data_IF_657714032201
#
_entry.id   IF_657714032201
#
_cell.length_a   1.000
_cell.length_b   1.000
_cell.length_c   1.000
_cell.angle_alpha   90.00
_cell.angle_beta   90.00
_cell.angle_gamma   90.00
#
_symmetry.space_group_name_H-M   'P 1'
#
loop_
_entity.id
_entity.type
_entity.pdbx_description
1 polymer ?
#
# COMPACT_ATOMS: atom_id res chain seq x y z
N UNK A 1 20.28 7.21 7.84
CA UNK A 1 20.53 8.31 6.86
C UNK A 1 19.71 9.29 6.85
N UNK A 2 17.80 9.52 7.06
CA UNK A 2 17.31 10.75 7.00
C UNK A 2 17.86 11.88 8.20
N UNK A 3 18.37 10.78 9.40
CA UNK A 3 18.89 11.86 10.47
C UNK A 3 20.37 11.32 10.93
N UNK A 4 21.15 11.85 10.26
CA UNK A 4 22.86 11.17 10.32
C UNK A 4 23.19 11.42 11.78
N UNK A 5 22.80 12.59 12.26
CA UNK A 5 23.42 12.85 13.38
C UNK A 5 22.32 12.57 14.70
N UNK A 6 21.29 11.30 14.41
CA UNK A 6 20.39 10.89 15.32
C UNK A 6 21.32 9.41 15.60
N UNK A 7 21.32 9.05 16.81
CA UNK A 7 22.71 7.55 16.87
C UNK A 7 21.49 6.52 16.85
N UNK A 8 21.40 5.48 16.93
CA UNK A 8 21.20 4.14 16.76
C UNK A 8 20.15 3.78 17.79
N UNK A 9 19.99 4.54 19.10
CA UNK A 9 18.85 3.82 20.29
C UNK A 9 17.78 5.11 19.88
N UNK A 10 18.55 6.54 19.70
CA UNK A 10 16.99 7.78 18.91
C UNK A 10 16.35 7.12 18.16
N UNK A 11 16.90 6.60 17.14
CA UNK A 11 16.54 5.88 15.84
C UNK A 11 15.59 5.01 16.25
N UNK A 12 15.82 4.40 16.94
CA UNK A 12 14.86 3.19 17.74
C UNK A 12 13.99 3.54 18.56
N UNK A 13 13.77 4.86 18.87
CA UNK A 13 12.88 5.54 19.70
C UNK A 13 11.74 6.07 18.91
N UNK A 14 12.05 6.80 17.78
CA UNK A 14 11.88 7.62 16.84
C UNK A 14 10.70 6.57 16.24
N UNK A 15 10.90 5.13 15.55
CA UNK A 15 10.44 4.03 14.86
C UNK A 15 9.34 3.62 16.23
N UNK A 16 9.42 3.79 17.23
CA UNK A 16 8.50 3.42 17.95
C UNK A 16 7.41 4.45 18.20
N UNK A 17 7.59 6.16 17.85
CA UNK A 17 7.31 7.07 18.51
C UNK A 17 5.97 7.56 17.65
N UNK A 18 5.23 8.40 17.59
CA UNK A 18 3.98 8.86 16.97
C UNK A 18 4.32 9.53 15.65
N UNK A 19 5.82 9.82 16.04
CA UNK A 19 6.56 10.70 14.82
C UNK A 19 6.73 9.88 13.64
N UNK A 20 6.88 8.33 13.59
CA UNK A 20 7.07 7.55 13.25
C UNK A 20 5.86 6.91 12.10
N UNK A 21 5.35 6.59 10.80
CA UNK A 21 4.33 5.77 10.41
C UNK A 21 5.04 4.59 9.65
N UNK A 22 4.76 3.38 9.75
CA UNK A 22 5.57 2.67 8.34
C UNK A 22 4.12 2.52 7.73
N UNK A 23 5.04 2.78 6.34
CA UNK A 23 3.28 2.43 5.25
C UNK A 23 3.72 0.92 4.59
N UNK A 24 2.92 0.08 5.26
CA UNK A 24 3.21 -1.28 4.53
C UNK A 24 2.70 -1.65 2.95
N UNK A 25 3.13 -2.12 2.57
CA UNK A 25 2.96 -2.16 1.17
C UNK A 25 2.58 -3.49 0.48
N UNK A 26 1.35 -3.72 0.28
CA UNK A 26 0.42 -4.60 -0.50
C UNK A 26 -0.03 -5.60 0.18
N UNK A 27 -0.37 -5.88 1.87
CA UNK A 27 -0.25 -6.47 2.94
C UNK A 27 1.48 -7.03 3.47
N UNK A 28 2.07 -6.81 2.76
CA UNK A 28 3.44 -7.42 3.14
C UNK A 28 4.15 -6.90 4.61
N UNK A 29 4.99 -7.82 5.31
CA UNK A 29 5.13 -7.36 6.45
C UNK A 29 6.28 -6.46 6.79
N UNK A 30 6.98 -6.92 6.13
CA UNK A 30 8.66 -6.85 5.68
C UNK A 30 9.12 -5.78 4.51
N UNK A 31 7.62 -5.73 3.79
CA UNK A 31 7.93 -4.66 3.12
C UNK A 31 7.41 -3.44 2.92
N UNK A 32 8.05 -2.49 3.52
CA UNK A 32 7.28 -0.90 3.80
C UNK A 32 7.87 0.10 3.67
N UNK A 33 7.20 1.23 3.20
CA UNK A 33 7.78 2.33 3.66
C UNK A 33 7.51 3.03 4.90
N UNK A 34 8.06 4.56 4.97
CA UNK A 34 8.08 5.16 6.21
C UNK A 34 7.43 6.68 6.17
N UNK A 35 6.76 7.36 7.10
CA UNK A 35 6.61 8.67 7.42
C UNK A 35 7.34 8.73 8.01
N UNK A 36 8.12 10.15 8.05
CA UNK A 36 9.02 10.56 10.14
C UNK A 36 8.52 11.80 9.40
N UNK A 37 7.79 12.87 10.85
CA UNK A 37 7.86 14.36 11.20
C UNK A 37 8.84 14.27 12.20
N UNK A 38 10.35 14.42 12.02
CA UNK A 38 11.18 13.88 13.31
C UNK A 38 11.28 14.95 13.76
N UNK A 39 10.50 16.61 14.26
CA UNK A 39 10.62 17.59 14.80
C UNK A 39 12.05 18.34 15.47
N UNK A 40 12.36 18.33 16.98
CA UNK A 40 13.52 18.55 17.58
C UNK A 40 14.52 17.37 16.92
N UNK A 41 14.66 16.16 16.79
CA UNK A 41 15.58 15.53 16.22
C UNK A 41 16.00 15.63 14.83
N UNK A 42 14.77 16.34 14.25
CA UNK A 42 15.89 17.11 12.78
C UNK A 42 16.13 18.34 12.66
N UNK A 43 16.25 18.86 13.90
CA UNK A 43 16.95 20.70 13.98
C UNK A 43 18.15 20.38 13.10
N UNK A 44 18.66 19.55 13.92
CA UNK A 44 20.65 19.54 13.64
C UNK A 44 20.65 19.24 11.97
N UNK A 45 19.66 18.51 11.42
CA UNK A 45 19.77 17.75 10.19
C UNK A 45 18.91 18.51 9.34
N UNK A 46 18.38 19.56 9.62
CA UNK A 46 17.74 20.28 8.70
C UNK A 46 16.40 19.99 8.28
N UNK A 47 16.13 18.85 8.57
CA UNK A 47 14.62 17.68 7.95
C UNK A 47 13.78 18.06 8.82
N UNK A 48 12.47 18.52 8.41
CA UNK A 48 11.16 18.55 8.77
C UNK A 48 10.45 17.61 8.54
N UNK A 49 10.53 16.57 7.54
CA UNK A 49 9.60 15.54 7.02
C UNK A 49 10.66 14.84 6.62
N UNK A 50 10.22 13.18 6.37
CA UNK A 50 11.14 12.24 5.33
C UNK A 50 9.32 11.28 4.95
N UNK A 51 10.14 10.82 3.77
CA UNK A 51 8.95 9.97 3.08
C UNK A 51 9.69 8.79 2.22
N UNK A 52 9.74 7.61 2.68
CA UNK A 52 10.03 6.52 2.02
C UNK A 52 8.89 5.94 1.38
N UNK A 53 8.48 5.42 0.15
CA UNK A 53 7.82 5.12 -0.77
C UNK A 53 8.07 4.55 -2.27
N UNK A 54 7.43 3.50 -2.73
CA UNK A 54 7.15 3.12 -3.76
C UNK A 54 6.92 3.70 -4.87
N UNK A 55 7.20 4.17 -6.00
CA UNK A 55 6.47 5.07 -7.25
C UNK A 55 5.66 3.94 -8.32
N UNK A 56 5.55 3.08 -8.21
CA UNK A 56 4.41 2.10 -9.12
C UNK A 56 2.87 2.45 -8.50
N UNK A 57 2.70 3.06 -7.43
CA UNK A 57 1.15 3.71 -7.47
C UNK A 57 0.95 4.83 -8.21
N UNK A 58 1.83 5.24 -9.00
CA UNK A 58 1.69 6.28 -9.98
C UNK A 58 0.65 5.84 -10.94
N UNK A 59 0.29 4.43 -11.24
CA UNK A 59 -0.48 3.68 -11.89
C UNK A 59 -2.16 4.09 -11.55
N UNK A 60 -2.07 3.84 -10.43
CA UNK A 60 -3.47 4.03 -9.22
C UNK A 60 -3.33 5.24 -8.59
N UNK A 61 -2.71 6.48 -9.29
CA UNK A 61 -2.86 8.19 -8.68
C UNK A 61 -4.08 8.33 -9.63
N UNK A 62 -4.96 9.28 -8.98
CA UNK A 62 -6.21 9.79 -9.45
C UNK A 62 -6.40 11.15 -8.46
N UNK A 63 -6.69 12.14 -9.03
CA UNK A 63 -6.98 13.74 -8.54
C UNK A 63 -8.44 13.65 -7.95
N UNK A 64 -9.41 13.05 -8.44
CA UNK A 64 -10.95 12.47 -8.39
C UNK A 64 -11.37 11.64 -8.14
N UNK A 65 -12.79 11.25 -7.48
CA UNK A 65 -13.10 9.87 -7.13
C UNK A 65 -13.05 8.97 -8.52
N UNK A 66 -12.57 7.90 -8.45
CA UNK A 66 -12.64 7.03 -9.50
C UNK A 66 -12.45 5.66 -9.01
N UNK A 67 -12.44 5.12 -10.29
CA UNK A 67 -11.66 3.53 -10.56
C UNK A 67 -10.91 3.04 -9.18
N UNK A 68 -9.77 3.84 -8.83
CA UNK A 68 -8.73 3.52 -7.45
C UNK A 68 -8.92 3.82 -6.61
N UNK A 69 -10.47 4.16 -6.23
CA UNK A 69 -10.92 4.74 -4.59
C UNK A 69 -10.88 4.21 -3.64
N UNK A 70 -10.78 4.55 -2.39
CA UNK A 70 -10.96 3.48 -1.51
C UNK A 70 -12.57 2.43 -1.62
N UNK A 71 -12.39 1.57 -1.37
CA UNK A 71 -13.48 0.39 -1.96
C UNK A 71 -14.50 0.43 -0.09
N UNK A 72 -15.69 0.47 0.00
CA UNK A 72 -15.38 0.24 1.19
C UNK A 72 -16.91 -1.45 1.63
N UNK A 73 -17.40 -1.44 2.77
CA UNK A 73 -18.26 -2.26 3.50
C UNK A 73 -19.32 -1.85 2.34
N UNK A 74 -19.83 -0.59 2.14
CA UNK A 74 -21.03 -0.16 1.58
C UNK A 74 -21.02 -0.48 -0.22
N UNK A 75 -19.82 -0.88 -0.64
CA UNK A 75 -19.74 -1.52 -2.30
C UNK A 75 -20.18 -2.51 -2.35
N UNK A 76 -20.32 -3.37 -1.19
CA UNK A 76 -21.13 -4.63 -0.60
C UNK A 76 -22.93 -5.01 -1.16
N UNK A 77 -22.84 -3.78 -1.16
CA UNK A 77 -24.89 -3.60 -1.37
C UNK A 77 -25.24 -4.01 -2.58
N UNK A 78 -26.37 -4.84 -2.58
CA UNK A 78 -26.92 -5.74 -3.60
C UNK A 78 -27.03 -4.47 -4.70
N UNK A 79 -27.15 -3.23 -4.83
CA UNK A 79 -27.55 -2.87 -6.24
C UNK A 79 -26.25 -1.88 -7.01
N UNK A 80 -24.80 -2.44 -5.52
CA UNK A 80 -24.06 -1.57 -5.71
C UNK A 80 -22.75 -2.68 -6.41
N UNK A 81 -22.78 -3.88 -6.17
CA UNK A 81 -22.08 -5.48 -6.29
C UNK A 81 -21.46 -5.24 -7.87
N UNK A 82 -22.72 -5.40 -9.03
CA UNK A 82 -22.27 -5.45 -10.20
C UNK A 82 -21.45 -4.05 -10.46
N UNK A 83 -21.65 -2.89 -9.77
CA UNK A 83 -20.61 -2.12 -10.34
C UNK A 83 -19.04 -2.04 -9.52
N UNK A 84 -18.86 -2.82 -8.34
CA UNK A 84 -17.71 -2.83 -7.77
C UNK A 84 -17.26 -4.32 -8.37
N UNK A 85 -17.50 -5.19 -9.23
CA UNK A 85 -17.22 -6.22 -9.82
C UNK A 85 -16.86 -5.67 -11.65
N UNK A 86 -17.60 -4.74 -12.01
CA UNK A 86 -16.92 -4.09 -12.72
C UNK A 86 -15.11 -3.34 -12.21
N UNK A 87 -15.54 -3.02 -11.49
CA UNK A 87 -14.40 -1.57 -10.90
C UNK A 87 -13.33 -2.42 -10.63
N UNK A 88 -13.22 -3.86 -10.04
CA UNK A 88 -12.33 -4.80 -10.09
C UNK A 88 -11.69 -5.25 -11.19
N UNK A 89 -12.30 -5.58 -12.00
CA UNK A 89 -12.04 -6.11 -13.21
C UNK A 89 -11.38 -5.22 -14.24
N UNK A 90 -11.45 -4.14 -14.28
CA UNK A 90 -11.15 -3.07 -14.86
C UNK A 90 -9.40 -2.67 -13.98
N UNK A 91 -9.80 -2.43 -12.92
CA UNK A 91 -8.76 -2.49 -11.28
C UNK A 91 -7.54 -3.92 -12.12
N UNK A 92 -7.85 -4.77 -12.39
CA UNK A 92 -7.05 -6.20 -13.04
C UNK A 92 -6.76 -6.04 -13.87
N UNK A 93 -7.25 -5.67 -15.00
CA UNK A 93 -7.26 -5.77 -16.46
C UNK A 93 -5.98 -4.23 -16.10
N UNK A 94 -5.84 -3.48 -15.91
CA UNK A 94 -5.17 -2.07 -15.60
C UNK A 94 -3.90 -2.86 -14.67
N UNK A 95 -3.74 -3.61 -13.63
CA UNK A 95 -2.36 -4.51 -13.53
C UNK A 95 -1.97 -5.43 -14.35
N UNK A 96 -2.38 -6.23 -14.99
CA UNK A 96 -2.04 -6.67 -16.50
C UNK A 96 -1.69 -5.96 -17.24
N UNK A 97 -2.28 -5.20 -17.92
CA UNK A 97 -1.24 -4.28 -18.97
C UNK A 97 0.06 -3.62 -17.81
N UNK A 98 0.22 -3.54 -16.95
CA UNK A 98 1.03 -2.81 -16.00
C UNK A 98 2.51 -4.12 -16.35
N UNK A 99 2.22 -5.40 -16.39
CA UNK A 99 2.73 -6.52 -16.13
C UNK A 99 3.29 -6.57 -17.36
N UNK A 100 3.10 -5.73 -18.58
CA UNK A 100 3.83 -6.19 -19.89
C UNK A 100 2.37 -6.52 -20.94
N UNK A 101 1.22 -6.72 -20.43
CA UNK A 101 0.17 -6.82 -21.46
C UNK A 101 -0.53 -6.52 -22.52
N UNK A 102 0.20 -5.07 -22.73
CA UNK A 102 0.44 -3.91 -23.58
C UNK A 102 1.51 -4.23 -24.51
N UNK A 103 2.81 -5.18 -23.93
CA UNK A 103 4.05 -4.96 -24.81
C UNK A 103 5.50 -3.79 -23.56
N UNK A 104 4.36 -3.47 -23.12
CA UNK A 104 5.35 -2.47 -22.28
C UNK A 104 5.14 -2.60 -20.80
N UNK A 105 6.38 -3.16 -19.90
CA UNK A 105 6.12 -2.86 -18.75
C UNK A 105 6.63 -2.13 -17.78
N UNK A 106 5.62 -1.38 -16.67
CA UNK A 106 5.86 -0.50 -15.47
C UNK A 106 6.82 -0.98 -14.94
N UNK A 107 7.32 0.06 -15.03
CA UNK A 107 8.53 -0.24 -13.58
C UNK A 107 8.11 0.68 -12.78
N UNK A 108 9.01 0.30 -11.17
CA UNK A 108 8.47 1.47 -9.94
C UNK A 108 9.96 1.16 -9.37
N UNK A 109 10.29 2.46 -8.70
CA UNK A 109 11.42 2.62 -7.73
C UNK A 109 11.10 2.94 -6.85
N UNK A 110 12.00 2.82 -5.80
CA UNK A 110 12.30 2.99 -4.30
C UNK A 110 12.51 4.46 -4.25
N UNK A 111 11.70 5.81 -3.39
CA UNK A 111 11.77 6.87 -3.75
C UNK A 111 12.05 7.40 -2.01
N UNK A 112 13.42 7.84 -1.76
CA UNK A 112 13.29 8.27 -0.69
C UNK A 112 13.30 9.77 -0.69
N UNK A 113 11.91 10.68 -0.12
CA UNK A 113 11.74 12.08 0.14
C UNK A 113 12.43 12.86 1.17
N UNK A 114 12.82 13.31 1.19
CA UNK A 114 13.38 14.34 2.53
C UNK A 114 13.05 15.84 2.26
N UNK A 115 12.62 16.39 3.29
CA UNK A 115 11.93 18.02 3.29
C UNK A 115 12.84 18.52 4.24
N UNK A 116 13.91 19.63 3.75
CA UNK A 116 14.67 20.52 4.19
C UNK A 116 14.42 21.49 4.33
N UNK A 117 14.81 22.72 4.53
CA UNK A 117 14.78 24.25 4.79
C UNK A 117 15.82 24.52 3.12
N UNK A 118 14.87 25.08 2.19
CA UNK A 118 15.19 25.73 1.01
C UNK A 118 16.86 26.19 0.82
N UNK A 119 17.41 26.92 2.33
CA UNK A 119 18.53 27.29 2.26
C UNK A 119 19.72 26.30 2.19
N UNK A 120 18.87 25.07 2.65
CA UNK A 120 20.13 24.01 3.06
C UNK A 120 20.12 23.15 2.15
N UNK A 121 18.98 23.32 0.94
CA UNK A 121 18.81 21.57 -0.17
C UNK A 121 19.82 21.11 -0.89
N UNK A 122 20.86 21.48 -1.31
CA UNK A 122 22.17 21.65 -1.77
C UNK A 122 23.24 21.29 -1.01
N UNK A 123 22.73 21.16 0.43
CA UNK A 123 23.89 20.35 1.18
C UNK A 123 23.12 19.39 1.99
N UNK A 124 22.11 19.34 2.21
CA UNK A 124 21.45 18.43 2.99
C UNK A 124 21.21 17.14 2.15
N UNK A 125 22.17 15.91 2.67
CA UNK A 125 21.76 14.01 1.85
C UNK A 125 22.67 14.69 0.35
N UNK A 126 23.47 15.10 0.04
CA UNK A 126 24.14 15.13 -1.23
C UNK A 126 24.97 13.78 -1.70
N UNK A 127 25.06 12.99 -0.44
CA UNK A 127 25.68 11.48 -0.49
C UNK A 127 24.47 10.79 0.28
N UNK A 128 24.48 9.37 -0.06
CA UNK A 128 23.73 8.45 0.79
C UNK A 128 24.70 6.94 0.58
N UNK A 129 24.89 6.67 2.22
CA UNK A 129 26.08 5.15 1.82
C UNK A 129 25.60 4.18 1.36
N UNK A 130 26.50 3.62 0.58
CA UNK A 130 25.68 2.55 -0.44
C UNK A 130 25.29 1.17 0.78
N UNK A 131 25.66 1.16 1.61
CA UNK A 131 25.59 -0.09 2.54
C UNK A 131 23.92 0.42 2.91
N UNK A 132 23.21 1.69 3.01
CA UNK A 132 22.36 1.87 3.18
C UNK A 132 21.25 1.10 2.09
N UNK A 133 21.51 1.66 0.99
CA UNK A 133 20.68 1.22 -0.55
C UNK A 133 20.97 -0.52 -0.45
N UNK A 134 22.13 -1.23 0.17
CA UNK A 134 22.37 -2.62 -0.18
C UNK A 134 21.09 -2.94 1.14
N UNK A 135 20.97 -2.48 2.15
CA UNK A 135 20.40 -3.52 3.33
C UNK A 135 19.36 -2.35 3.64
N UNK A 136 18.14 -1.88 2.83
CA UNK A 136 17.21 -0.86 2.54
C UNK A 136 16.26 -1.47 1.19
N UNK A 137 16.78 -1.75 0.52
CA UNK A 137 16.38 -1.74 -0.65
C UNK A 137 16.14 -2.90 -1.37
N UNK A 138 14.73 -3.62 -1.55
CA UNK A 138 14.46 -5.04 -1.77
C UNK A 138 14.46 -4.67 -3.56
N UNK A 139 14.96 -5.36 -4.25
CA UNK A 139 15.01 -5.27 -5.95
C UNK A 139 13.66 -6.38 -6.02
N UNK A 140 12.90 -6.14 -6.17
CA UNK A 140 11.49 -7.01 -7.01
C UNK A 140 11.71 -6.47 -8.28
N UNK A 141 11.70 -7.66 -9.69
CA UNK A 141 11.41 -7.72 -10.67
C UNK A 141 9.81 -7.16 -10.90
N UNK A 142 10.12 -5.72 -11.79
CA UNK A 142 8.31 -4.95 -12.43
C UNK A 142 7.61 -6.32 -12.88
N UNK A 143 7.87 -7.40 -13.36
CA UNK A 143 7.15 -8.66 -13.83
C UNK A 143 7.24 -9.84 -12.70
N UNK A 144 6.94 -9.12 -11.48
CA UNK A 144 6.80 -10.15 -10.45
C UNK A 144 6.02 -9.19 -8.99
N UNK A 145 6.36 -7.36 -9.11
CA UNK A 145 5.51 -6.88 -8.39
C UNK A 145 4.01 -6.83 -8.94
N UNK A 146 3.79 -6.63 -10.33
CA UNK A 146 2.41 -6.67 -10.64
C UNK A 146 2.20 -8.21 -11.04
N UNK A 147 3.50 -9.14 -10.20
CA UNK A 147 3.42 -10.30 -10.96
C UNK A 147 3.59 -11.99 -9.71
N UNK A 148 2.60 -12.36 -9.39
CA UNK A 148 2.89 -13.86 -8.33
C UNK A 148 1.62 -14.95 -9.34
N UNK A 149 1.66 -15.66 -9.81
CA UNK A 149 2.65 -15.83 -10.13
C UNK A 149 4.20 -15.41 -10.52
N UNK A 150 4.30 -14.59 -11.08
CA UNK A 150 3.85 -14.05 -12.70
C UNK A 150 2.59 -13.17 -12.55
N UNK A 151 1.62 -12.93 -12.20
CA UNK A 151 0.33 -12.02 -11.49
C UNK A 151 0.06 -11.33 -10.62
N UNK A 152 0.50 -10.59 -9.57
CA UNK A 152 0.37 -10.73 -7.92
C UNK A 152 -0.75 -9.42 -7.77
N UNK A 153 -0.55 -7.97 -7.84
CA UNK A 153 -1.42 -7.23 -7.56
C UNK A 153 -2.71 -7.63 -8.18
N UNK A 154 -2.79 -8.31 -9.79
CA UNK A 154 -3.86 -8.92 -10.45
C UNK A 154 -4.02 -10.40 -9.91
N UNK A 155 -3.82 -11.07 -9.29
CA UNK A 155 -3.88 -12.30 -9.07
C UNK A 155 -4.66 -12.17 -7.26
N UNK A 156 -4.21 -11.10 -7.25
CA UNK A 156 -5.03 -10.87 -5.89
C UNK A 156 -6.56 -9.83 -6.09
N UNK A 157 -6.95 -8.91 -6.82
CA UNK A 157 -7.76 -8.13 -7.34
C UNK A 157 -8.77 -9.66 -8.19
N UNK A 158 -8.34 -10.36 -8.98
CA UNK A 158 -8.90 -11.56 -9.67
C UNK A 158 -9.35 -12.44 -8.38
N UNK A 159 -8.46 -12.93 -7.65
CA UNK A 159 -8.91 -13.90 -6.68
C UNK A 159 -10.06 -12.82 -6.07
N UNK A 160 -10.13 -11.81 -5.65
CA UNK A 160 -10.92 -10.97 -4.49
C UNK A 160 -12.56 -11.15 -5.62
N UNK A 161 -12.50 -10.41 -7.08
CA UNK A 161 -13.48 -10.49 -7.68
C UNK A 161 -13.81 -12.15 -7.95
N UNK A 162 -13.40 -13.16 -8.14
CA UNK A 162 -14.48 -14.52 -7.38
C UNK A 162 -14.96 -14.54 -6.49
N UNK A 163 -14.52 -14.58 -5.50
CA UNK A 163 -14.81 -14.77 -3.92
C UNK A 163 -16.40 -13.69 -4.14
N UNK A 164 -16.32 -12.47 -5.12
CA UNK A 164 -17.35 -11.31 -4.67
C UNK A 164 -18.66 -11.70 -6.06
N UNK A 165 -18.40 -12.46 -6.83
CA UNK A 165 -19.14 -12.97 -7.76
C UNK A 165 -19.94 -14.00 -7.25
N UNK A 166 -19.44 -14.99 -6.59
CA UNK A 166 -19.58 -16.11 -5.53
C UNK A 166 -20.74 -15.05 -4.76
N UNK A 167 -19.95 -14.11 -3.74
CA UNK A 167 -21.00 -13.32 -3.32
C UNK A 167 -22.17 -12.96 -3.65
N UNK A 168 -21.73 -12.95 -4.93
CA UNK A 168 -23.57 -11.74 -5.69
C UNK A 168 -24.71 -13.06 -5.77
N UNK A 169 -24.05 -14.15 -6.82
CA UNK A 169 -24.73 -15.55 -6.90
C UNK A 169 -25.27 -15.96 -5.90
N UNK A 170 -25.09 -15.63 -4.66
CA UNK A 170 -25.64 -16.05 -3.52
C UNK A 170 -26.92 -15.75 -2.94
N UNK A 171 -27.63 -16.41 -2.29
CA UNK A 171 -29.02 -16.25 -2.41
C UNK A 171 -29.25 -15.01 -1.05
N UNK A 172 -30.12 -14.12 -1.17
CA UNK A 172 -29.82 -13.42 0.05
C UNK A 172 -29.84 -13.54 1.39
N UNK A 173 -30.24 -14.69 1.88
CA UNK A 173 -30.34 -15.03 3.28
C UNK A 173 -29.29 -15.59 3.35
N UNK A 174 -28.36 -15.81 2.81
CA UNK A 174 -26.81 -16.46 2.87
C UNK A 174 -25.76 -15.70 2.69
N UNK A 175 -26.08 -14.55 2.25
CA UNK A 175 -25.45 -13.12 1.54
C UNK A 175 -25.35 -12.50 2.98
N UNK A 176 -26.90 -12.63 4.04
CA UNK A 176 -27.08 -12.06 5.26
C UNK A 176 -26.19 -12.40 6.22
N UNK A 177 -25.56 -13.79 5.96
CA UNK A 177 -24.68 -14.65 7.26
C UNK A 177 -23.81 -13.87 7.38
N UNK A 178 -23.35 -13.38 8.85
CA UNK A 178 -21.73 -12.58 9.95
C UNK A 178 -20.89 -13.61 8.68
N UNK A 179 -20.38 -14.99 8.60
CA UNK A 179 -19.48 -15.40 7.74
C UNK A 179 -19.48 -14.08 6.50
N UNK A 180 -20.27 -14.44 5.38
CA UNK A 180 -20.50 -13.90 4.44
C UNK A 180 -19.90 -12.38 4.12
N UNK A 181 -20.67 -11.59 5.39
CA UNK A 181 -20.35 -9.79 5.45
C UNK A 181 -18.99 -9.79 6.37
N UNK A 182 -18.45 -10.50 6.84
CA UNK A 182 -16.90 -11.00 7.42
C UNK A 182 -16.20 -11.15 5.97
N UNK A 183 -16.41 -12.02 5.41
CA UNK A 183 -15.87 -12.39 4.04
C UNK A 183 -15.70 -11.18 3.31
N UNK A 184 -16.97 -10.66 2.33
CA UNK A 184 -16.96 -9.41 1.54
C UNK A 184 -16.09 -7.92 2.36
N UNK A 185 -16.11 -8.41 3.64
CA UNK A 185 -15.32 -6.82 4.45
C UNK A 185 -13.96 -7.07 3.96
N UNK A 186 -13.51 -8.57 4.50
CA UNK A 186 -12.25 -8.66 4.45
C UNK A 186 -11.60 -8.60 2.54
N UNK A 187 -12.41 -8.87 2.02
CA UNK A 187 -12.11 -8.73 0.54
C UNK A 187 -11.49 -7.35 0.16
N UNK A 188 -12.63 -6.00 0.64
CA UNK A 188 -12.32 -4.79 0.59
C UNK A 188 -11.28 -4.09 1.49
N UNK A 189 -11.09 -4.80 2.57
CA UNK A 189 -9.71 -4.44 3.44
C UNK A 189 -8.45 -4.75 2.49
N UNK A 190 -8.53 -6.28 2.19
CA UNK A 190 -7.71 -6.74 0.69
C UNK A 190 -7.49 -6.22 -0.18
N UNK A 191 -8.37 -5.70 -0.70
CA UNK A 191 -8.21 -5.05 -2.50
C UNK A 191 -7.37 -3.73 -2.08
N UNK A 192 -8.45 -2.88 -0.99
CA UNK A 192 -7.33 -1.45 -0.59
C UNK A 192 -6.12 -1.25 -0.28
N UNK A 193 -5.81 -2.58 0.18
CA UNK A 193 -4.38 -2.86 0.56
C UNK A 193 -3.60 -3.24 -0.56
N UNK A 194 -4.00 -3.26 -2.05
CA UNK A 194 -2.86 -3.77 -2.83
C UNK A 194 -2.72 -2.52 -3.91
N UNK A 195 -4.05 -1.67 -3.96
CA UNK A 195 -4.00 -0.63 -4.83
C UNK A 195 -3.55 0.62 -3.93
N UNK A 196 -3.45 0.48 -2.59
CA UNK A 196 -2.68 1.67 -1.35
C UNK A 196 -1.92 0.63 -0.43
N UNK A 197 -1.84 1.67 0.47
CA UNK A 197 -1.34 1.27 1.69
C UNK A 197 -2.49 1.15 2.52
N UNK A 198 -2.54 -0.47 3.90
CA UNK A 198 -3.01 -0.88 4.52
C UNK A 198 -3.93 0.12 5.13
N UNK A 199 -5.11 -0.25 5.32
CA UNK A 199 -6.15 0.95 6.65
C UNK A 199 -5.66 0.96 8.06
N UNK A 200 -5.31 1.95 8.54
CA UNK A 200 -4.70 2.00 9.86
C UNK A 200 -6.27 2.22 10.72
N UNK A 201 -7.40 2.28 9.99
CA UNK A 201 -8.58 2.65 11.17
C UNK A 201 -8.94 1.65 12.26
N UNK A 202 -9.52 1.65 13.12
CA UNK A 202 -9.30 0.36 14.33
C UNK A 202 -10.31 -0.41 13.90
N UNK A 203 -11.64 -0.43 12.79
CA UNK A 203 -12.38 -1.34 12.58
C UNK A 203 -11.61 -2.46 11.40
N UNK A 204 -10.33 -1.78 11.04
CA UNK A 204 -9.53 -2.71 9.66
C UNK A 204 -8.73 -3.50 10.43
N UNK A 205 -7.99 -2.94 11.15
CA UNK A 205 -7.22 -3.66 12.32
C UNK A 205 -8.25 -4.70 12.99
N UNK A 206 -9.30 -4.44 13.63
CA UNK A 206 -9.94 -5.37 14.22
C UNK A 206 -9.86 -6.65 13.46
N UNK A 207 -10.48 -6.54 12.27
CA UNK A 207 -11.59 -7.01 11.13
C UNK A 207 -9.82 -7.95 10.50
N UNK A 208 -8.16 -7.78 10.10
CA UNK A 208 -7.32 -8.13 9.94
C UNK A 208 -7.17 -9.16 10.79
N UNK A 209 -7.07 -8.90 12.34
CA UNK A 209 -7.03 -9.93 13.31
C UNK A 209 -7.79 -10.85 13.60
N UNK A 210 -8.72 -10.96 13.35
CA UNK A 210 -10.29 -11.57 13.59
C UNK A 210 -10.12 -12.92 12.76
N UNK A 211 -9.35 -12.45 11.39
CA UNK A 211 -9.30 -12.91 10.12
C UNK A 211 -8.15 -13.96 10.21
N UNK A 212 -7.08 -13.65 10.80
CA UNK A 212 -5.77 -14.06 11.09
C UNK A 212 -6.02 -15.55 12.49
N UNK A 213 -6.99 -15.16 13.50
CA UNK A 213 -7.30 -15.79 14.00
C UNK A 213 -8.10 -17.59 13.78
N UNK A 214 -7.45 -18.09 13.07
CA UNK A 214 -7.81 -19.62 13.00
C UNK A 214 -6.51 -20.27 13.19
#
# INVERSE_FOLDING_TARGET
HALPHVNATRARELTRSKLYARDLSGHLTDLSGFRLEPRSYGTRDRVTYANVYTTDKNVTYQLNGGLFRRHTSVDLYPNKLDKLLQDIDAISTTFHDCAGGQGVLQDGAARFEVRVNIAYALFTHTTLPNDLIRHSVLPIPSRLWWSRSRFFKFYRATAIYSVLQDIATTPPEARAWISSLQLGSICMYMLNGVIYRPSELKIDVSLAKASALR
#
